data_IF_249232945609
#
_entry.id   IF_249232945609
#
_cell.length_a   1.000
_cell.length_b   1.000
_cell.length_c   1.000
_cell.angle_alpha   90.00
_cell.angle_beta   90.00
_cell.angle_gamma   90.00
#
_symmetry.space_group_name_H-M   'P 1'
#
loop_
_entity.id
_entity.type
_entity.pdbx_description
1 polymer ?
#
# COMPACT_ATOMS: atom_id res chain seq x y z
N UNK A 1 -2.00 19.26 -36.35
CA UNK A 1 -1.72 19.76 -35.32
C UNK A 1 0.61 19.07 -36.21
N UNK A 2 0.43 19.07 -37.39
CA UNK A 2 1.69 18.73 -37.91
C UNK A 2 2.60 17.42 -36.97
N UNK A 3 2.31 16.97 -35.82
CA UNK A 3 2.55 16.11 -35.40
C UNK A 3 2.54 14.13 -36.37
N UNK A 4 2.92 13.81 -36.00
CA UNK A 4 2.19 12.41 -36.41
C UNK A 4 1.90 11.42 -34.47
N UNK A 5 0.61 10.93 -34.69
CA UNK A 5 0.32 10.52 -33.73
C UNK A 5 0.88 9.38 -33.41
N UNK A 6 0.88 8.30 -34.54
CA UNK A 6 0.35 7.01 -34.51
C UNK A 6 1.57 6.82 -35.68
N UNK A 7 2.21 5.34 -35.48
CA UNK A 7 2.98 4.87 -36.04
C UNK A 7 2.50 3.43 -36.52
N UNK A 8 2.39 3.07 -37.82
CA UNK A 8 1.97 1.97 -38.66
C UNK A 8 2.86 1.25 -38.78
N UNK A 9 2.56 -0.26 -38.12
CA UNK A 9 3.58 -1.40 -38.85
C UNK A 9 2.43 -1.97 -39.61
N UNK A 10 3.24 -3.29 -40.64
CA UNK A 10 1.78 -4.17 -41.25
C UNK A 10 1.35 -5.19 -40.51
N UNK A 11 1.73 -4.99 -39.31
CA UNK A 11 0.98 -6.22 -38.06
C UNK A 11 0.47 -5.14 -37.00
N UNK A 12 0.99 -3.52 -36.51
CA UNK A 12 0.28 -2.89 -35.35
C UNK A 12 0.29 -1.67 -35.84
N UNK A 13 -0.49 -0.92 -34.74
CA UNK A 13 -0.55 0.74 -35.35
C UNK A 13 0.12 0.23 -33.50
N UNK A 14 0.64 1.53 -33.29
CA UNK A 14 1.16 2.50 -32.02
C UNK A 14 1.29 3.64 -31.98
N UNK A 15 1.38 3.93 -30.62
CA UNK A 15 0.71 5.38 -30.45
C UNK A 15 2.81 5.88 -30.79
N UNK A 16 2.85 6.90 -31.00
CA UNK A 16 4.21 7.80 -30.91
C UNK A 16 4.16 8.47 -29.68
N UNK A 17 5.69 8.62 -29.29
CA UNK A 17 5.64 9.95 -28.26
C UNK A 17 4.72 10.72 -28.08
N UNK A 18 4.53 11.96 -28.96
CA UNK A 18 3.41 12.97 -29.01
C UNK A 18 2.12 12.30 -29.49
N UNK A 19 1.96 10.90 -29.64
CA UNK A 19 0.44 10.51 -29.39
C UNK A 19 0.23 10.10 -28.04
N UNK A 20 1.31 9.44 -27.33
CA UNK A 20 1.18 9.30 -25.79
C UNK A 20 1.06 10.56 -25.11
N UNK A 21 1.51 11.22 -25.57
CA UNK A 21 1.41 12.75 -24.80
C UNK A 21 0.03 13.47 -24.79
N UNK A 22 -0.53 13.22 -26.21
CA UNK A 22 -1.78 14.05 -26.11
C UNK A 22 -2.99 12.51 -25.86
N UNK A 23 -2.60 11.83 -26.31
CA UNK A 23 -3.49 11.42 -25.29
C UNK A 23 -3.36 11.08 -23.77
N UNK A 24 -2.99 11.15 -23.55
CA UNK A 24 -2.84 11.72 -21.61
C UNK A 24 -3.16 12.71 -21.41
N UNK A 25 -2.69 14.05 -22.22
CA UNK A 25 -3.79 15.61 -22.31
C UNK A 25 -5.03 15.43 -22.61
N UNK A 26 -5.78 13.99 -23.22
CA UNK A 26 -6.90 13.85 -23.65
C UNK A 26 -7.96 13.60 -22.68
N UNK A 27 -7.17 12.53 -22.12
CA UNK A 27 -7.49 11.97 -20.79
C UNK A 27 -8.13 13.05 -19.37
N UNK A 28 -6.52 13.84 -19.33
CA UNK A 28 -7.09 14.66 -18.21
C UNK A 28 -8.16 16.33 -18.62
N UNK A 29 -7.86 16.40 -19.94
CA UNK A 29 -9.30 17.36 -20.32
C UNK A 29 -10.79 16.47 -20.20
N UNK A 30 -10.71 15.30 -20.67
CA UNK A 30 -12.32 14.74 -20.55
C UNK A 30 -12.47 14.32 -18.83
N UNK A 31 -11.40 14.15 -17.64
CA UNK A 31 -11.48 14.20 -16.33
C UNK A 31 -11.85 15.47 -15.99
N UNK A 32 -11.43 16.58 -16.19
CA UNK A 32 -11.66 17.63 -15.59
C UNK A 32 -13.17 18.33 -16.26
N UNK A 33 -13.05 17.83 -17.07
CA UNK A 33 -14.74 18.32 -17.68
C UNK A 33 -15.92 17.55 -16.93
N UNK A 34 -15.74 16.03 -17.36
CA UNK A 34 -16.77 14.93 -16.06
C UNK A 34 -16.68 15.63 -14.64
N UNK A 35 -15.66 15.69 -14.06
CA UNK A 35 -15.55 16.31 -12.86
C UNK A 35 -16.59 18.12 -12.65
N UNK A 36 -16.33 18.92 -13.85
CA UNK A 36 -17.07 19.91 -13.90
C UNK A 36 -18.95 19.39 -13.88
N UNK A 37 -19.01 18.57 -15.01
CA UNK A 37 -20.45 18.10 -15.26
C UNK A 37 -20.83 17.78 -13.90
N UNK A 38 -19.69 16.98 -12.58
CA UNK A 38 -20.55 16.03 -11.53
C UNK A 38 -20.44 17.15 -10.20
N UNK A 39 -19.78 18.67 -10.34
CA UNK A 39 -19.87 19.78 -9.76
C UNK A 39 -21.34 19.85 -9.72
N UNK A 40 -21.87 20.48 -11.06
CA UNK A 40 -23.09 20.74 -11.20
C UNK A 40 -23.86 19.86 -11.09
N UNK A 41 -23.77 18.75 -10.99
CA UNK A 41 -24.99 17.55 -10.47
C UNK A 41 -24.86 17.39 -9.41
N UNK A 42 -23.78 17.56 -8.48
CA UNK A 42 -23.72 17.43 -6.88
C UNK A 42 -24.18 18.20 -5.86
N UNK A 43 -24.95 19.47 -7.13
CA UNK A 43 -25.47 20.60 -6.11
C UNK A 43 -27.10 20.00 -5.84
N UNK A 44 -27.45 18.95 -6.40
CA UNK A 44 -28.41 17.87 -6.47
C UNK A 44 -28.97 16.75 -5.90
N UNK A 45 -27.69 16.31 -4.73
CA UNK A 45 -27.83 15.88 -3.79
C UNK A 45 -27.67 14.12 -3.92
N UNK A 46 -27.21 13.91 -4.50
CA UNK A 46 -26.37 12.16 -4.28
C UNK A 46 -24.87 12.15 -4.92
N UNK A 47 -24.05 11.40 -4.41
CA UNK A 47 -22.78 11.10 -5.05
C UNK A 47 -22.94 10.01 -6.13
N UNK A 48 -22.52 10.81 -7.43
CA UNK A 48 -21.96 9.84 -8.41
C UNK A 48 -21.27 10.05 -9.10
N UNK A 49 -20.40 8.63 -10.08
CA UNK A 49 -19.63 8.47 -11.18
C UNK A 49 -18.61 7.89 -10.57
N UNK A 50 -17.16 7.88 -11.39
CA UNK A 50 -16.38 7.07 -11.31
C UNK A 50 -15.62 7.00 -10.38
N UNK A 51 -14.70 6.57 -9.54
CA UNK A 51 -13.35 6.36 -8.79
C UNK A 51 -12.34 5.36 -8.99
N UNK A 52 -11.43 6.09 -9.29
CA UNK A 52 -9.95 5.00 -10.10
C UNK A 52 -9.58 5.07 -8.36
N UNK A 53 -8.95 4.03 -7.77
CA UNK A 53 -8.55 3.82 -7.07
C UNK A 53 -7.25 2.97 -6.93
N UNK A 54 -5.73 3.26 -6.21
CA UNK A 54 -5.28 2.01 -6.43
C UNK A 54 -4.50 1.52 -5.00
N UNK A 55 -4.00 0.50 -4.98
CA UNK A 55 -4.07 -0.10 -3.14
C UNK A 55 -2.82 -1.17 -3.57
N UNK A 56 -2.07 -1.56 -2.52
CA UNK A 56 -1.07 -2.78 -2.57
C UNK A 56 -1.86 -4.19 -2.60
N UNK A 57 -1.08 -4.80 -2.99
CA UNK A 57 -1.87 -6.27 -3.11
C UNK A 57 -2.65 -6.91 -2.07
N UNK A 58 -1.68 -7.49 -0.80
CA UNK A 58 -2.14 -7.29 0.32
C UNK A 58 -3.25 -7.03 1.06
N UNK A 59 -3.27 -4.77 1.28
CA UNK A 59 -4.00 -4.64 2.13
C UNK A 59 -4.88 -4.21 1.45
N UNK A 60 -4.95 -3.99 0.04
CA UNK A 60 -6.24 -3.57 -0.78
C UNK A 60 -6.93 -5.10 -1.12
N UNK A 61 -6.56 -5.96 -1.06
CA UNK A 61 -7.05 -7.20 -1.14
C UNK A 61 -7.82 -7.71 -0.15
N UNK A 62 -7.19 -7.10 1.28
CA UNK A 62 -7.81 -7.77 2.86
C UNK A 62 -8.79 -6.79 3.37
N UNK A 63 -8.31 -5.35 2.63
CA UNK A 63 -8.43 -4.34 3.94
C UNK A 63 -9.67 -3.28 3.00
N UNK A 64 -8.83 -3.01 1.78
CA UNK A 64 -9.56 -2.03 1.03
C UNK A 64 -10.54 -2.40 0.40
N UNK A 65 -10.47 -3.88 -0.51
CA UNK A 65 -11.80 -4.49 -1.01
C UNK A 65 -12.94 -4.37 -0.68
N UNK A 66 -13.35 -5.08 0.66
CA UNK A 66 -14.14 -4.86 1.41
C UNK A 66 -14.80 -4.11 1.79
N UNK A 67 -14.27 -2.88 1.93
CA UNK A 67 -14.44 -1.63 2.82
C UNK A 67 -15.00 -0.97 1.39
N UNK A 68 -14.61 -1.01 0.41
CA UNK A 68 -14.86 -0.26 -1.00
C UNK A 68 -16.47 -1.11 -1.48
N UNK A 69 -16.49 -2.42 -0.89
CA UNK A 69 -18.06 -3.63 -1.12
C UNK A 69 -19.13 -2.66 -0.33
N UNK A 70 -18.93 -2.27 0.91
CA UNK A 70 -19.29 -1.46 1.89
C UNK A 70 -19.78 -0.05 1.65
N UNK A 71 -18.78 0.56 1.31
CA UNK A 71 -19.02 1.85 0.82
C UNK A 71 -20.20 1.65 -0.63
N UNK A 72 -19.82 1.11 -1.53
CA UNK A 72 -20.70 0.71 -2.73
C UNK A 72 -22.22 0.22 -2.53
N UNK A 73 -22.68 0.15 -1.80
CA UNK A 73 -23.72 -0.93 -1.14
C UNK A 73 -24.28 1.09 -0.18
N UNK A 74 -24.04 1.65 0.14
CA UNK A 74 -23.84 2.78 1.15
C UNK A 74 -24.32 4.27 -0.14
N UNK A 75 -23.69 4.25 -1.14
CA UNK A 75 -23.30 4.74 -2.54
C UNK A 75 -23.69 4.72 -3.78
N UNK A 76 -24.59 3.81 -3.80
CA UNK A 76 -24.83 2.64 -5.52
C UNK A 76 -24.47 3.81 -6.66
N UNK A 77 -24.74 5.06 -6.80
CA UNK A 77 -24.78 5.92 -8.28
C UNK A 77 -22.81 5.88 -7.97
N UNK A 78 -22.27 5.44 -7.16
CA UNK A 78 -20.62 5.50 -7.47
C UNK A 78 -20.16 3.89 -7.60
N UNK A 79 -19.16 4.46 -8.78
CA UNK A 79 -18.63 3.04 -9.85
C UNK A 79 -17.00 3.51 -8.88
N UNK A 80 -16.54 2.19 -8.50
CA UNK A 80 -15.21 2.15 -7.90
C UNK A 80 -14.27 1.41 -8.52
N UNK A 81 -13.58 1.30 -9.23
CA UNK A 81 -12.26 0.82 -10.17
C UNK A 81 -11.19 0.76 -9.04
N UNK A 82 -10.71 -0.61 -8.35
CA UNK A 82 -9.48 -0.80 -7.26
C UNK A 82 -8.73 -1.74 -8.66
N UNK A 83 -6.97 -0.82 -8.87
CA UNK A 83 -5.54 -1.56 -9.18
C UNK A 83 -5.05 -1.83 -7.96
N UNK A 84 -4.84 -3.14 -8.24
CA UNK A 84 -3.66 -4.03 -7.13
C UNK A 84 -2.21 -3.79 -7.43
N UNK A 85 -1.08 -3.22 -6.68
CA UNK A 85 0.17 -3.17 -7.30
C UNK A 85 1.43 -3.24 -6.26
N UNK A 86 2.21 -3.65 -6.39
CA UNK A 86 3.32 -2.96 -5.48
C UNK A 86 4.29 -2.01 -5.53
N UNK A 87 3.78 -1.37 -6.76
CA UNK A 87 4.30 0.08 -7.30
C UNK A 87 3.61 1.11 -7.22
N UNK A 88 4.24 2.34 -6.47
CA UNK A 88 2.95 3.06 -6.21
C UNK A 88 3.29 3.68 -7.84
N UNK A 89 2.02 4.18 -8.59
CA UNK A 89 1.78 4.56 -9.72
C UNK A 89 2.25 6.26 -9.61
N UNK A 90 2.48 6.97 -10.64
CA UNK A 90 2.74 8.31 -10.66
C UNK A 90 1.41 8.81 -11.10
N UNK A 91 0.08 9.12 -9.84
CA UNK A 91 -1.48 9.02 -10.01
C UNK A 91 -2.24 9.67 -10.92
N UNK A 92 -1.75 10.74 -11.30
CA UNK A 92 -2.46 12.11 -12.32
C UNK A 92 -2.03 11.52 -13.65
N UNK A 93 -0.42 10.94 -13.90
CA UNK A 93 -0.09 10.92 -15.17
C UNK A 93 -0.91 9.65 -15.80
N UNK A 94 -1.59 8.46 -14.75
CA UNK A 94 -2.21 6.79 -14.99
C UNK A 94 -4.02 7.26 -15.25
N UNK A 95 -4.09 8.90 -14.33
CA UNK A 95 -5.73 9.21 -14.33
C UNK A 95 -6.33 8.28 -13.04
N UNK A 96 -5.68 8.04 -11.73
CA UNK A 96 -5.93 7.37 -10.90
C UNK A 96 -6.57 8.73 -9.89
N UNK A 97 -7.74 8.57 -9.04
CA UNK A 97 -8.16 9.48 -8.05
C UNK A 97 -7.03 9.84 -6.72
N UNK A 98 -6.74 8.54 -6.71
CA UNK A 98 -6.54 8.76 -5.11
C UNK A 98 -5.24 6.92 -5.18
N UNK A 99 -4.87 6.54 -4.34
CA UNK A 99 -4.42 5.96 -3.54
C UNK A 99 -4.78 5.36 -2.24
N UNK A 100 -4.66 4.51 -1.54
CA UNK A 100 -4.39 3.86 -0.29
C UNK A 100 -3.38 3.23 0.18
N UNK A 101 -2.42 3.44 0.72
CA UNK A 101 -0.32 2.98 0.58
C UNK A 101 0.04 2.99 2.07
N UNK A 102 0.75 2.08 2.28
CA UNK A 102 1.85 1.72 2.92
C UNK A 102 2.58 2.87 3.08
N UNK A 103 3.36 3.08 4.30
CA UNK A 103 4.44 3.66 4.15
C UNK A 103 3.97 5.42 3.56
N UNK A 104 5.12 6.23 3.93
CA UNK A 104 5.35 7.45 3.64
C UNK A 104 5.62 7.57 1.98
N UNK A 105 4.84 8.58 0.99
CA UNK A 105 5.27 8.64 -0.03
C UNK A 105 6.91 9.35 0.14
N UNK A 106 7.76 9.18 -1.10
CA UNK A 106 9.22 9.62 -1.60
C UNK A 106 8.58 11.86 -1.37
N UNK A 107 9.31 12.16 -0.76
CA UNK A 107 9.46 13.41 -0.67
C UNK A 107 8.91 14.39 -1.87
N UNK A 108 9.74 13.79 -2.97
CA UNK A 108 9.47 14.29 -4.41
C UNK A 108 7.89 14.36 -4.87
N UNK A 109 6.85 13.26 -4.55
CA UNK A 109 5.79 12.67 -4.76
C UNK A 109 5.19 13.97 -4.07
N UNK A 110 5.17 13.83 -2.43
CA UNK A 110 4.91 14.32 -1.59
C UNK A 110 4.21 15.99 -1.38
N UNK A 111 4.96 16.50 -2.78
CA UNK A 111 5.01 18.08 -2.79
C UNK A 111 3.98 18.61 -3.74
N UNK A 112 3.60 17.08 -4.29
CA UNK A 112 2.47 17.55 -5.16
C UNK A 112 1.19 16.94 -5.04
N UNK A 113 1.07 16.14 -3.51
CA UNK A 113 0.18 15.02 -3.48
C UNK A 113 -0.41 15.43 -2.16
N UNK A 114 -1.49 15.52 -2.20
CA UNK A 114 -2.50 15.41 -0.79
C UNK A 114 -2.19 14.03 0.15
N UNK A 115 -1.62 13.96 1.14
CA UNK A 115 -1.29 13.23 2.27
C UNK A 115 -2.05 12.90 3.01
N UNK A 116 -2.67 12.31 3.71
CA UNK A 116 -3.75 11.63 4.80
C UNK A 116 -3.21 10.69 5.44
N UNK A 117 -2.61 10.74 6.70
CA UNK A 117 -2.77 9.14 7.57
C UNK A 117 -4.39 9.09 7.66
N UNK A 118 -4.32 7.52 7.28
CA UNK A 118 -5.61 6.82 7.69
C UNK A 118 -5.58 5.95 9.04
N UNK A 119 -4.63 5.38 8.84
CA UNK A 119 -4.47 4.52 9.96
C UNK A 119 -2.86 4.14 10.82
N UNK A 120 -2.67 3.86 12.03
CA UNK A 120 -1.18 4.01 11.93
C UNK A 120 -1.17 2.40 11.60
N UNK A 121 -0.01 1.87 12.09
CA UNK A 121 0.37 0.59 11.49
C UNK A 121 2.06 0.23 11.59
N UNK A 122 2.30 -1.24 12.34
CA UNK A 122 3.78 -1.27 12.54
C UNK A 122 4.24 -2.54 11.78
N UNK A 123 5.19 -2.93 11.36
CA UNK A 123 5.75 -3.95 11.19
C UNK A 123 6.35 -4.69 12.48
N UNK A 124 5.61 -6.02 12.50
CA UNK A 124 6.56 -7.05 13.66
C UNK A 124 7.13 -7.93 13.41
N UNK A 125 8.11 -8.23 14.49
CA UNK A 125 8.97 -9.98 14.10
C UNK A 125 8.16 -10.66 14.26
N UNK A 126 7.74 -11.99 13.88
CA UNK A 126 7.29 -13.32 14.11
C UNK A 126 7.97 -14.41 13.05
N UNK A 127 7.22 -15.37 14.34
CA UNK A 127 7.57 -16.96 14.08
C UNK A 127 6.68 -17.59 13.82
N UNK A 128 6.72 -18.89 13.11
CA UNK A 128 5.66 -20.12 13.70
C UNK A 128 6.45 -20.53 14.80
N UNK A 129 5.67 -20.96 15.66
CA UNK A 129 6.29 -21.97 17.25
C UNK A 129 6.90 -22.94 16.77
N UNK A 130 6.65 -23.73 15.88
CA UNK A 130 7.35 -25.01 15.15
C UNK A 130 8.65 -24.81 15.07
N UNK A 131 8.98 -23.38 14.08
CA UNK A 131 10.19 -23.20 13.56
C UNK A 131 11.36 -22.46 15.04
N UNK A 132 10.46 -21.43 16.21
CA UNK A 132 11.45 -21.56 17.31
C UNK A 132 11.58 -22.87 18.04
N UNK A 133 11.26 -23.88 17.87
CA UNK A 133 11.07 -24.97 18.36
C UNK A 133 12.46 -25.72 18.37
N UNK A 134 12.56 -25.56 16.68
CA UNK A 134 13.42 -26.38 16.08
C UNK A 134 14.99 -25.33 15.93
N UNK A 135 14.64 -24.61 16.18
CA UNK A 135 15.75 -23.22 16.19
C UNK A 135 16.20 -22.77 17.40
N UNK A 136 15.28 -22.77 18.48
CA UNK A 136 15.34 -21.86 19.66
C UNK A 136 15.20 -20.70 19.62
N UNK A 137 14.70 -19.65 20.93
CA UNK A 137 14.14 -18.50 21.31
C UNK A 137 15.28 -17.58 20.74
N UNK A 138 14.71 -16.19 20.25
CA UNK A 138 15.79 -14.98 19.97
C UNK A 138 14.87 -14.29 21.67
N UNK A 139 16.62 -14.43 22.09
CA UNK A 139 16.49 -12.98 23.02
C UNK A 139 17.17 -11.44 22.66
N UNK A 140 17.70 -10.94 21.73
CA UNK A 140 18.18 -9.95 21.23
C UNK A 140 18.60 -9.82 19.97
N UNK A 141 18.34 -8.92 19.39
CA UNK A 141 18.62 -8.69 17.84
C UNK A 141 19.37 -9.07 17.58
N UNK A 142 20.54 -9.05 17.65
CA UNK A 142 21.71 -9.85 17.38
C UNK A 142 21.66 -11.47 16.85
N UNK A 143 20.82 -12.48 17.53
CA UNK A 143 20.20 -13.24 17.19
C UNK A 143 19.93 -13.62 15.78
N UNK A 144 19.32 -12.50 15.38
CA UNK A 144 18.45 -12.81 14.40
C UNK A 144 19.84 -13.46 12.74
N UNK A 145 20.97 -13.00 12.90
CA UNK A 145 22.14 -13.53 12.72
C UNK A 145 22.11 -15.00 12.11
N UNK A 146 21.83 -15.78 13.71
CA UNK A 146 22.05 -16.90 13.49
C UNK A 146 20.83 -17.68 13.02
N UNK A 147 19.65 -16.84 12.46
CA UNK A 147 18.09 -17.45 11.80
C UNK A 147 17.81 -17.02 10.45
N UNK A 148 16.93 -18.46 10.10
CA UNK A 148 16.89 -17.22 8.94
C UNK A 148 15.84 -16.69 8.66
N UNK A 149 16.15 -15.46 7.89
CA UNK A 149 15.78 -14.66 7.81
C UNK A 149 14.50 -14.51 6.62
N UNK A 150 12.95 -14.55 6.29
CA UNK A 150 12.62 -14.28 5.52
C UNK A 150 12.59 -13.11 4.75
N UNK A 151 12.84 -12.32 3.15
CA UNK A 151 12.76 -11.26 3.33
C UNK A 151 11.69 -10.50 2.22
N UNK A 152 11.01 -9.50 2.35
CA UNK A 152 9.79 -9.38 1.20
C UNK A 152 10.97 -8.18 0.71
N UNK A 153 11.33 -8.36 -0.23
CA UNK A 153 11.44 -7.55 -1.61
C UNK A 153 10.40 -7.05 -2.35
N UNK A 154 10.13 -5.73 -1.27
CA UNK A 154 9.43 -4.48 -2.02
C UNK A 154 9.58 -3.81 -2.96
N UNK A 155 9.18 -3.43 -3.88
CA UNK A 155 9.76 -2.92 -5.17
C UNK A 155 9.04 -1.18 -4.95
N UNK A 156 10.41 -1.03 -3.77
CA UNK A 156 10.36 0.58 -3.31
C UNK A 156 10.28 1.63 -4.82
N UNK A 157 9.52 2.08 -5.38
CA UNK A 157 10.16 3.17 -5.86
C UNK A 157 11.54 4.15 -6.07
N UNK A 158 11.60 4.38 -7.30
CA UNK A 158 13.27 4.70 -7.46
C UNK A 158 13.38 5.83 -6.84
N UNK A 159 14.08 5.53 -5.49
CA UNK A 159 14.52 6.77 -4.53
C UNK A 159 16.78 6.49 -5.29
N UNK A 160 16.92 5.84 -6.02
CA UNK A 160 18.40 6.34 -6.65
C UNK A 160 19.31 5.21 -5.95
N UNK A 161 18.37 5.36 -4.50
CA UNK A 161 19.73 4.33 -3.72
C UNK A 161 19.06 3.24 -3.44
N UNK A 162 20.13 1.40 -3.29
CA UNK A 162 19.64 0.67 -3.99
C UNK A 162 19.26 0.35 -2.64
N UNK A 163 17.86 0.23 -2.09
CA UNK A 163 17.04 -0.13 -1.07
C UNK A 163 17.51 -1.84 -0.56
N UNK A 164 18.12 -1.84 0.17
CA UNK A 164 18.42 -2.61 0.62
C UNK A 164 17.46 -4.14 1.76
N UNK A 165 16.97 -4.41 1.20
CA UNK A 165 15.76 -5.46 1.34
C UNK A 165 16.60 -6.30 2.80
N UNK A 166 17.76 -7.12 2.64
CA UNK A 166 18.50 -7.44 3.96
C UNK A 166 18.47 -6.44 5.14
N UNK A 167 18.13 -5.33 5.22
CA UNK A 167 18.38 -4.81 6.34
C UNK A 167 16.85 -3.99 6.76
N UNK A 168 16.79 -4.45 8.38
CA UNK A 168 15.62 -3.84 9.14
C UNK A 168 15.81 -2.90 9.55
N UNK A 169 15.42 -1.58 9.81
CA UNK A 169 15.03 -0.32 10.54
C UNK A 169 14.71 -0.57 11.41
N UNK A 170 14.85 -1.32 12.90
CA UNK A 170 13.86 -1.62 14.36
C UNK A 170 13.84 -0.53 15.24
N UNK A 171 13.31 -0.33 15.95
CA UNK A 171 13.06 0.54 17.31
C UNK A 171 12.07 -0.09 18.01
N UNK A 172 12.82 0.36 19.31
CA UNK A 172 11.75 0.17 20.62
C UNK A 172 10.55 1.21 20.61
N UNK A 173 9.63 1.07 20.89
CA UNK A 173 8.70 1.66 21.59
C UNK A 173 8.40 3.37 20.73
N UNK A 174 8.86 3.25 19.05
CA UNK A 174 8.13 4.32 18.02
C UNK A 174 8.70 5.18 18.21
N UNK A 175 9.49 5.63 18.86
CA UNK A 175 10.28 6.89 19.28
C UNK A 175 11.64 7.07 19.32
N UNK A 176 12.52 5.81 19.77
CA UNK A 176 13.61 5.63 19.95
C UNK A 176 15.12 5.74 18.54
N UNK A 177 15.74 5.77 18.65
CA UNK A 177 16.64 5.41 17.14
C UNK A 177 16.78 4.23 16.92
N UNK A 178 16.38 4.04 15.28
CA UNK A 178 16.54 3.11 14.78
C UNK A 178 17.44 2.27 14.71
N UNK A 179 17.96 1.15 14.78
CA UNK A 179 19.20 0.36 14.85
C UNK A 179 18.99 -0.59 13.36
N UNK A 180 19.75 -0.35 12.69
CA UNK A 180 20.06 -1.31 11.48
C UNK A 180 20.41 -2.54 11.70
N UNK A 181 18.96 -3.98 11.35
CA UNK A 181 19.98 -4.70 11.42
C UNK A 181 20.03 -5.75 10.01
N UNK A 182 21.01 -6.54 9.49
CA UNK A 182 21.39 -6.97 8.46
C UNK A 182 20.93 -8.21 8.74
N UNK A 183 19.79 -8.68 8.30
CA UNK A 183 19.49 -10.34 7.76
C UNK A 183 19.85 -11.40 7.02
N UNK A 184 19.60 -12.17 6.72
CA UNK A 184 20.09 -13.38 5.69
C UNK A 184 19.23 -14.33 5.95
N UNK A 185 18.40 -14.86 4.78
CA UNK A 185 17.74 -16.39 4.99
C UNK A 185 18.15 -16.65 3.17
N UNK A 186 17.25 -18.09 2.95
CA UNK A 186 17.48 -18.58 2.06
C UNK A 186 16.04 -18.74 0.94
N UNK A 187 14.76 -17.89 1.50
CA UNK A 187 14.21 -17.59 0.98
C UNK A 187 13.90 -15.85 1.22
N UNK A 188 13.16 -15.66 -0.15
CA UNK A 188 12.81 -14.30 0.01
C UNK A 188 11.82 -13.78 -1.71
N UNK A 189 10.65 -12.62 -1.77
CA UNK A 189 9.35 -12.75 -2.77
C UNK A 189 9.63 -11.19 -2.46
N UNK A 190 8.85 -11.12 -3.55
CA UNK A 190 8.17 -9.73 -3.64
C UNK A 190 6.42 -10.02 -3.71
N UNK A 191 6.20 -10.79 -3.30
CA UNK A 191 4.83 -11.27 -2.40
C UNK A 191 5.10 -11.78 -1.37
N UNK A 192 4.46 -10.55 -0.13
CA UNK A 192 4.86 -10.37 0.94
C UNK A 192 3.56 -11.64 1.72
N UNK A 193 2.42 -12.05 0.83
CA UNK A 193 1.67 -12.51 0.87
C UNK A 193 2.16 -14.12 1.12
N UNK A 194 3.25 -14.34 -0.40
CA UNK A 194 4.07 -15.90 -0.01
C UNK A 194 5.17 -15.90 0.75
N UNK A 195 5.64 -14.81 1.53
CA UNK A 195 6.92 -14.41 2.56
C UNK A 195 5.67 -15.20 3.88
N UNK A 196 5.03 -14.50 4.00
CA UNK A 196 4.00 -14.64 5.04
C UNK A 196 3.45 -16.58 5.21
N UNK A 197 3.12 -16.98 4.00
CA UNK A 197 2.93 -18.55 4.02
C UNK A 197 4.15 -19.08 4.03
N UNK A 198 5.33 -18.87 3.55
CA UNK A 198 6.70 -19.57 4.11
C UNK A 198 6.52 -19.78 5.99
N UNK A 199 6.44 -18.43 6.52
CA UNK A 199 6.69 -18.06 7.55
C UNK A 199 5.65 -19.11 8.86
N UNK A 200 4.54 -18.72 7.97
CA UNK A 200 3.35 -20.10 8.97
C UNK A 200 3.85 -21.22 8.67
N UNK A 201 5.04 -21.85 7.52
CA UNK A 201 5.24 -22.94 6.98
C UNK A 201 6.41 -23.56 8.03
N UNK A 202 6.85 -22.53 8.89
CA UNK A 202 8.31 -22.94 9.75
C UNK A 202 9.32 -22.64 9.03
N UNK A 203 9.79 -22.30 7.88
CA UNK A 203 10.91 -21.72 7.43
C UNK A 203 11.74 -20.65 8.05
N UNK A 204 11.36 -19.71 8.67
CA UNK A 204 11.91 -18.61 9.15
C UNK A 204 11.27 -17.96 9.84
N UNK A 205 12.24 -16.61 10.37
CA UNK A 205 11.74 -15.37 10.69
C UNK A 205 11.12 -14.45 9.70
N UNK A 206 9.99 -13.24 9.89
CA UNK A 206 9.87 -12.27 9.09
C UNK A 206 9.38 -11.11 9.86
N UNK A 207 9.58 -10.24 9.46
CA UNK A 207 9.08 -8.57 9.61
C UNK A 207 8.16 -8.24 8.77
N UNK A 208 6.85 -8.30 9.35
CA UNK A 208 5.77 -8.11 8.69
C UNK A 208 4.73 -6.87 9.31
N UNK A 209 3.88 -6.76 8.50
CA UNK A 209 2.75 -5.47 9.17
C UNK A 209 1.07 -6.29 10.11
N UNK A 210 0.82 -6.02 11.14
CA UNK A 210 0.01 -6.21 11.94
C UNK A 210 -0.97 -6.30 11.09
N UNK A 211 -1.22 -5.73 10.07
CA UNK A 211 -3.21 -6.04 9.86
C UNK A 211 -2.38 -7.22 8.91
N UNK A 212 -1.59 -7.54 8.13
CA UNK A 212 -1.31 -8.72 7.63
C UNK A 212 -1.23 -10.44 8.34
N UNK A 213 -0.82 -10.17 9.90
CA UNK A 213 -0.65 -11.57 10.67
C UNK A 213 -1.28 -11.20 11.55
N UNK A 214 -2.19 -10.24 12.17
CA UNK A 214 -3.04 -10.12 13.34
C UNK A 214 -3.75 -11.37 13.38
N UNK A 215 -4.35 -11.93 12.41
CA UNK A 215 -4.80 -13.14 12.93
C UNK A 215 -4.13 -14.42 13.17
N UNK A 216 -2.84 -14.73 12.42
CA UNK A 216 -2.62 -15.62 12.66
C UNK A 216 -1.68 -15.74 13.93
N UNK A 217 -1.34 -14.20 14.66
CA UNK A 217 -0.94 -13.80 15.50
C UNK A 217 -2.10 -14.06 16.91
N UNK A 218 -3.19 -14.08 16.93
CA UNK A 218 -4.88 -14.07 17.42
C UNK A 218 -5.04 -15.42 17.60
N UNK A 219 -4.79 -16.59 16.34
CA UNK A 219 -5.35 -18.20 16.29
C UNK A 219 -3.68 -18.55 17.19
N UNK A 220 -2.40 -17.87 17.24
CA UNK A 220 -1.29 -18.67 17.98
C UNK A 220 -0.31 -19.27 16.45
N UNK A 221 -0.83 -19.44 15.45
CA UNK A 221 0.00 -20.09 14.52
C UNK A 221 1.21 -19.14 14.01
N UNK A 222 1.45 -17.94 14.38
CA UNK A 222 2.45 -17.42 14.47
C UNK A 222 2.43 -16.25 16.00
N UNK A 223 4.03 -16.05 16.52
CA UNK A 223 4.16 -15.64 17.22
C UNK A 223 5.05 -14.52 17.11
N UNK A 224 5.14 -13.77 17.66
CA UNK A 224 6.29 -12.26 18.17
C UNK A 224 7.37 -13.12 19.23
N UNK A 225 8.66 -12.37 18.06
CA UNK A 225 9.80 -12.44 18.06
C UNK A 225 10.09 -11.11 18.40
N UNK A 226 11.17 -11.06 19.76
CA UNK A 226 11.42 -9.53 20.24
C UNK A 226 10.24 -8.41 20.14
N UNK A 227 9.31 -8.99 21.26
CA UNK A 227 8.00 -7.89 20.99
C UNK A 227 8.43 -6.55 21.56
N UNK A 228 9.05 -5.99 22.02
CA UNK A 228 9.89 -4.97 22.39
C UNK A 228 9.90 -4.05 20.71
N UNK A 229 10.74 -4.78 20.06
CA UNK A 229 11.36 -4.38 18.52
C UNK A 229 10.26 -4.35 17.13
N UNK A 230 10.01 -3.14 16.42
CA UNK A 230 9.62 -2.99 15.51
C UNK A 230 9.41 -1.46 14.59
N UNK A 231 9.37 -2.19 13.48
CA UNK A 231 9.21 -1.27 12.60
C UNK A 231 8.01 -0.08 12.23
N UNK A 232 8.14 1.33 12.90
CA UNK A 232 6.70 2.06 12.78
C UNK A 232 6.73 3.19 12.21
N UNK A 233 7.50 3.25 10.61
CA UNK A 233 6.93 3.68 9.75
C UNK A 233 6.18 3.43 8.47
N UNK A 234 5.20 2.45 8.88
CA UNK A 234 4.68 1.78 7.89
C UNK A 234 3.13 1.50 7.84
N UNK A 235 2.92 2.88 8.18
CA UNK A 235 1.50 3.71 8.57
C UNK A 235 0.56 3.82 6.90
N UNK A 236 -0.60 3.57 7.44
CA UNK A 236 -1.35 3.96 5.81
C UNK A 236 -2.26 5.16 5.93
N UNK A 237 -1.75 5.37 4.74
CA UNK A 237 -1.82 6.74 3.69
C UNK A 237 -3.01 6.77 2.80
N UNK A 238 -4.07 7.72 2.85
CA UNK A 238 -4.41 8.02 1.62
C UNK A 238 -3.71 9.27 0.86
N UNK A 239 -3.80 8.68 -0.53
CA UNK A 239 -2.25 9.87 -1.40
C UNK A 239 -3.80 9.99 -2.68
N UNK A 240 -3.33 11.20 -2.86
CA UNK A 240 -4.43 12.36 -4.27
C UNK A 240 -3.32 12.72 -4.77
N UNK A 241 -3.32 13.52 -5.77
CA UNK A 241 -2.86 14.67 -6.74
C UNK A 241 -3.79 16.03 -6.18
N UNK A 242 -3.33 16.47 -5.43
CA UNK A 242 -3.30 17.96 -5.25
C UNK A 242 -4.27 18.38 -6.47
N UNK A 243 -5.80 18.68 -5.94
CA UNK A 243 -7.31 19.51 -6.95
C UNK A 243 -7.65 20.66 -6.40
N UNK A 244 -8.01 21.45 -7.05
CA UNK A 244 -8.38 22.83 -6.28
C UNK A 244 -9.70 22.49 -5.43
N UNK A 245 -10.41 21.50 -6.19
CA UNK A 245 -11.95 20.68 -5.52
C UNK A 245 -11.82 19.52 -5.52
N UNK A 246 -11.98 18.73 -4.03
CA UNK A 246 -12.08 17.55 -4.35
C UNK A 246 -13.76 17.18 -4.20
N UNK A 247 -14.12 16.16 -6.06
CA UNK A 247 -15.20 15.87 -5.96
C UNK A 247 -15.94 15.39 -4.91
N UNK A 248 -17.57 15.34 -4.49
CA UNK A 248 -17.80 15.00 -3.57
C UNK A 248 -17.87 13.26 -2.64
N UNK A 249 -17.79 12.45 -4.27
CA UNK A 249 -17.79 11.04 -4.08
C UNK A 249 -16.40 10.74 -3.72
N UNK A 250 -15.08 11.49 -4.12
CA UNK A 250 -14.22 11.16 -3.15
C UNK A 250 -14.01 11.31 -2.13
N UNK A 251 -14.05 12.92 -1.27
CA UNK A 251 -14.17 12.99 -0.19
C UNK A 251 -15.00 12.43 0.61
N UNK A 252 -16.42 11.76 0.29
CA UNK A 252 -16.98 10.42 1.24
C UNK A 252 -16.32 9.29 1.51
N UNK A 253 -15.50 9.06 -0.05
CA UNK A 253 -14.66 7.50 0.34
C UNK A 253 -13.64 8.00 1.64
N UNK A 254 -12.83 8.96 1.26
CA UNK A 254 -11.99 9.45 2.14
C UNK A 254 -12.11 9.39 3.81
N UNK A 255 -12.96 9.56 3.84
CA UNK A 255 -14.25 9.96 5.19
C UNK A 255 -14.39 8.79 5.61
N UNK A 256 -15.00 7.65 4.50
CA UNK A 256 -15.34 6.54 4.75
C UNK A 256 -14.31 5.86 4.93
N UNK A 257 -12.91 5.10 4.52
CA UNK A 257 -12.04 4.76 4.96
C UNK A 257 -11.22 5.19 6.12
N UNK A 258 -11.28 6.15 6.23
CA UNK A 258 -10.93 7.01 7.49
C UNK A 258 -11.38 6.45 8.53
N UNK A 259 -12.52 6.71 8.79
CA UNK A 259 -13.55 6.12 10.29
C UNK A 259 -13.53 4.63 10.15
N UNK A 260 -13.62 3.94 8.88
CA UNK A 260 -13.51 2.56 9.01
C UNK A 260 -11.82 1.72 9.62
N UNK A 261 -10.94 2.58 9.36
CA UNK A 261 -9.65 2.07 9.71
C UNK A 261 -8.89 3.01 10.97
N UNK A 262 -9.94 3.74 11.54
CA UNK A 262 -9.70 4.51 12.81
C UNK A 262 -9.73 3.03 13.93
N UNK A 263 -8.58 3.61 14.75
CA UNK A 263 -8.48 2.38 15.68
C UNK A 263 -7.24 1.29 15.47
N UNK A 264 -7.00 1.62 13.82
CA UNK A 264 -6.48 0.40 13.16
C UNK A 264 -6.75 -1.13 14.06
N UNK A 265 -7.97 -1.74 12.76
CA UNK A 265 -9.10 -2.72 13.80
C UNK A 265 -8.17 -4.15 13.43
N UNK A 266 -6.40 -4.19 13.04
CA UNK A 266 -5.80 -5.19 13.22
C UNK A 266 -5.21 -5.02 14.31
N UNK A 267 -4.90 -3.80 15.23
CA UNK A 267 -3.99 -3.81 16.31
C UNK A 267 -4.51 -4.73 17.64
N UNK A 268 -6.00 -5.02 17.63
CA UNK A 268 -6.67 -5.50 18.55
C UNK A 268 -5.99 -6.73 19.09
N UNK A 269 -4.98 -7.29 19.39
CA UNK A 269 -3.80 -7.75 20.35
C UNK A 269 -3.57 -7.04 20.77
N UNK A 270 -4.44 -6.56 21.76
CA UNK A 270 -4.33 -6.69 23.49
C UNK A 270 -3.27 -7.14 24.22
N UNK A 271 -2.54 -7.44 24.38
CA UNK A 271 -1.51 -7.92 25.44
C UNK A 271 -2.46 -9.35 26.25
#
# INVERSE_FOLDING_TARGET
LGARLFQRTTRRVSPTTEGHALCERARRILQDFAAAENELREQQSQPAGPIRLVSSFGFGRLWVGPALSDFQRLYPGVQVELQLTEQLPHLASVGFDAAVWLWNPPASVAAEWIVRKLAPNQRVLVAAPAYLLARGPLHRLEDLASHDCLVVRENGGDTGQGQRFDQWWLSRDGHGKRTPVTVSGALSSNSGELVRDWCLAGHGIMLRSLWDVSDALASGALVRVLPEWAMHDADVHWLAPYRAHMPLRLRLLQEFLAQRFAGAPWSILRP
#
